data_IF_807907950712
#
_entry.id   IF_807907950712
#
_cell.length_a   1.000
_cell.length_b   1.000
_cell.length_c   1.000
_cell.angle_alpha   90.00
_cell.angle_beta   90.00
_cell.angle_gamma   90.00
#
_symmetry.space_group_name_H-M   'P 1'
#
loop_
_entity.id
_entity.type
_entity.pdbx_description
1 polymer ?
#
# COMPACT_ATOMS: atom_id res chain seq x y z
N UNK A 1 23.34 0.81 18.62
CA UNK A 1 23.21 1.56 17.06
C UNK A 1 21.47 1.52 17.04
N UNK A 2 20.34 1.97 16.27
CA UNK A 2 19.54 2.00 16.36
C UNK A 2 18.52 1.53 14.73
N UNK A 3 18.40 0.48 14.89
CA UNK A 3 18.15 -0.31 13.33
C UNK A 3 16.67 0.96 12.95
N UNK A 4 15.93 1.11 13.71
CA UNK A 4 15.12 2.29 13.42
C UNK A 4 15.13 3.13 12.38
N UNK A 5 14.26 3.51 11.43
CA UNK A 5 14.26 4.80 10.40
C UNK A 5 13.65 5.55 11.27
N UNK A 6 14.46 6.94 10.98
CA UNK A 6 13.48 8.13 11.25
C UNK A 6 11.94 8.20 10.33
N UNK A 7 10.99 9.44 11.01
CA UNK A 7 9.40 9.38 9.92
C UNK A 7 10.23 9.64 8.56
N UNK A 8 10.80 10.60 8.26
CA UNK A 8 10.97 11.15 7.13
C UNK A 8 11.48 9.74 6.38
N UNK A 9 12.66 8.86 6.70
CA UNK A 9 13.30 7.94 6.13
C UNK A 9 12.30 6.67 6.28
N UNK A 10 11.51 6.75 6.83
CA UNK A 10 10.41 5.57 6.77
C UNK A 10 9.49 5.94 5.69
N UNK A 11 9.32 6.95 5.49
CA UNK A 11 8.17 7.27 4.44
C UNK A 11 8.26 7.41 3.15
N UNK A 12 10.08 8.00 2.85
CA UNK A 12 10.81 7.53 1.96
C UNK A 12 10.69 6.39 1.43
N UNK A 13 10.77 5.14 2.33
CA UNK A 13 10.89 3.56 1.90
C UNK A 13 9.31 3.74 1.66
N UNK A 14 8.56 4.00 2.27
CA UNK A 14 6.93 3.74 1.26
C UNK A 14 6.64 4.27 -0.28
N UNK A 15 7.36 5.14 -0.46
CA UNK A 15 7.22 6.19 -1.51
C UNK A 15 8.03 5.47 -2.47
N UNK A 16 9.16 4.95 -2.38
CA UNK A 16 10.12 4.25 -3.46
C UNK A 16 9.54 2.73 -3.57
N UNK A 17 8.96 1.99 -2.37
CA UNK A 17 8.11 0.89 -2.54
C UNK A 17 7.32 0.74 -3.43
N UNK A 18 7.87 -0.95 -4.51
CA UNK A 18 6.61 -1.07 -5.34
C UNK A 18 5.40 -2.12 -4.96
N UNK A 19 5.54 -2.66 -4.00
CA UNK A 19 4.68 -3.10 -3.22
C UNK A 19 4.39 -3.54 -2.11
N UNK A 20 3.04 -2.78 -1.69
CA UNK A 20 2.75 -3.00 -0.10
C UNK A 20 1.50 -4.27 -0.01
N UNK A 21 1.71 -4.82 1.08
CA UNK A 21 0.49 -5.71 1.79
C UNK A 21 -0.11 -4.73 2.85
N UNK A 22 -1.82 -4.65 2.39
CA UNK A 22 -2.76 -4.50 2.89
C UNK A 22 -3.69 -5.13 3.91
N UNK A 23 -3.78 -5.47 4.91
CA UNK A 23 -3.95 -6.01 5.82
C UNK A 23 -5.62 -5.36 6.63
N UNK A 24 -6.88 -6.43 6.08
CA UNK A 24 -8.28 -5.66 6.22
C UNK A 24 -8.35 -7.06 7.02
N UNK A 25 -9.46 -6.75 8.02
CA UNK A 25 -10.06 -7.68 9.41
C UNK A 25 -11.48 -8.72 8.35
N UNK A 26 -11.67 -9.81 8.68
CA UNK A 26 -13.03 -10.51 8.56
C UNK A 26 -13.56 -10.14 9.88
N UNK A 27 -15.30 -10.78 9.62
CA UNK A 27 -16.53 -10.45 10.86
C UNK A 27 -15.82 -10.84 12.03
N UNK A 28 -15.04 -12.08 11.89
CA UNK A 28 -14.46 -13.15 13.09
C UNK A 28 -13.04 -12.51 13.73
N UNK A 29 -13.11 -11.32 13.05
CA UNK A 29 -11.08 -10.66 13.35
C UNK A 29 -10.26 -11.35 13.35
N UNK A 30 -10.23 -12.33 12.22
CA UNK A 30 -9.06 -12.49 11.65
C UNK A 30 -8.85 -11.90 10.36
N UNK A 31 -6.62 -11.56 10.21
CA UNK A 31 -6.50 -10.57 9.54
C UNK A 31 -6.16 -11.33 8.11
N UNK A 32 -6.71 -10.21 7.06
CA UNK A 32 -6.28 -10.89 5.71
C UNK A 32 -5.67 -10.27 5.18
N UNK A 33 -4.06 -10.33 4.97
CA UNK A 33 -3.33 -9.97 4.03
C UNK A 33 -2.96 -10.27 3.33
N UNK A 34 -2.59 -9.00 1.77
CA UNK A 34 -2.54 -9.01 0.40
C UNK A 34 -2.23 -8.35 -0.25
N UNK A 35 -1.24 -8.58 -1.46
CA UNK A 35 0.13 -7.73 -1.70
C UNK A 35 -0.93 -6.66 -2.61
N UNK A 36 -0.80 -5.46 -2.44
CA UNK A 36 -1.40 -4.34 -3.73
C UNK A 36 -0.13 -3.50 -4.22
N UNK A 37 -0.60 -2.92 -5.52
CA UNK A 37 0.04 -1.53 -5.90
C UNK A 37 -0.80 -0.40 -4.88
N UNK A 38 0.46 0.69 -5.04
CA UNK A 38 0.08 1.85 -3.89
C UNK A 38 0.73 2.56 -4.33
N UNK A 39 0.14 4.05 -3.80
CA UNK A 39 0.80 5.49 -3.66
C UNK A 39 0.43 6.15 -2.24
N UNK A 40 1.23 7.14 -2.58
CA UNK A 40 1.69 7.66 -1.32
C UNK A 40 1.15 9.40 -1.37
N UNK A 41 0.95 9.98 -0.93
CA UNK A 41 0.24 11.35 -1.01
C UNK A 41 0.14 11.97 0.15
N UNK A 42 0.69 12.75 0.42
CA UNK A 42 0.87 13.37 1.98
C UNK A 42 0.43 12.70 2.99
N UNK A 43 1.25 11.73 3.30
CA UNK A 43 1.58 10.32 4.03
C UNK A 43 0.27 10.10 4.57
N UNK A 44 -0.53 9.68 3.44
CA UNK A 44 -1.30 8.41 3.36
C UNK A 44 -1.54 7.68 1.89
N UNK A 45 -1.68 6.33 2.47
CA UNK A 45 -1.33 5.51 1.45
C UNK A 45 -2.76 5.36 0.52
N UNK A 46 -2.64 5.08 -0.53
CA UNK A 46 -3.66 5.16 -1.46
C UNK A 46 -3.84 3.86 -2.11
N UNK A 47 -4.60 2.85 -2.06
CA UNK A 47 -4.51 1.53 -2.72
C UNK A 47 -6.36 1.48 -3.43
N UNK A 48 -5.70 1.34 -4.95
CA UNK A 48 -6.88 1.90 -5.98
C UNK A 48 -7.26 -0.17 -6.14
N UNK A 49 -8.53 -0.68 -6.40
CA UNK A 49 -9.04 -1.76 -7.11
C UNK A 49 -10.58 -2.12 -7.45
N UNK A 50 -11.10 -3.28 -7.99
CA UNK A 50 -12.31 -2.99 -8.01
C UNK A 50 -13.09 -2.92 -7.00
N UNK A 51 -13.95 -2.16 -7.36
CA UNK A 51 -15.06 -1.92 -5.74
C UNK A 51 -15.84 -3.00 -5.51
N UNK A 52 -15.86 -4.12 -6.28
CA UNK A 52 -16.14 -5.62 -5.72
C UNK A 52 -15.17 -6.42 -4.51
N UNK A 53 -13.98 -6.06 -4.57
CA UNK A 53 -13.08 -6.79 -3.62
C UNK A 53 -13.83 -6.38 -3.04
N UNK A 54 -13.65 -7.50 -1.58
CA UNK A 54 -14.03 -7.94 -0.76
C UNK A 54 -13.15 -7.27 0.67
N UNK A 55 -11.85 -6.59 0.42
CA UNK A 55 -11.34 -5.61 1.27
C UNK A 55 -12.02 -4.43 1.34
N UNK A 56 -12.88 -3.67 0.06
CA UNK A 56 -13.74 -2.47 0.37
C UNK A 56 -14.35 -2.63 1.19
N UNK A 57 -15.53 -3.66 1.58
CA UNK A 57 -16.64 -4.16 2.39
C UNK A 57 -16.20 -4.33 3.62
N UNK A 58 -14.98 -4.94 3.50
CA UNK A 58 -14.09 -4.71 4.86
C UNK A 58 -13.93 -3.29 5.72
N UNK A 59 -13.11 -2.75 4.81
CA UNK A 59 -12.65 -1.22 5.78
C UNK A 59 -14.03 -1.11 5.45
N UNK A 60 -15.25 -0.76 5.07
CA UNK A 60 -16.73 -0.05 5.05
C UNK A 60 -16.81 -0.66 6.16
N UNK A 61 -16.93 -1.89 7.03
CA UNK A 61 -17.59 -2.44 7.88
C UNK A 61 -16.00 -2.25 9.16
N UNK A 62 -15.43 -2.47 9.04
CA UNK A 62 -14.09 -2.40 10.27
C UNK A 62 -12.97 -1.10 9.46
N UNK A 63 -13.14 -0.45 10.03
CA UNK A 63 -11.47 0.70 9.29
C UNK A 63 -10.32 0.31 10.09
N UNK A 64 -10.15 -0.51 10.91
CA UNK A 64 -8.65 -0.65 11.44
C UNK A 64 -7.96 -1.57 10.03
N UNK A 65 -7.42 -0.92 10.27
CA UNK A 65 -6.02 -1.74 8.56
C UNK A 65 -4.66 -1.26 9.08
N UNK A 66 -3.89 -2.45 8.44
CA UNK A 66 -2.44 -1.85 8.64
C UNK A 66 -1.75 -2.56 7.16
N UNK A 67 -0.70 -1.60 7.15
CA UNK A 67 0.17 -1.61 5.30
C UNK A 67 1.28 -1.90 6.10
N UNK A 68 2.21 -2.82 5.03
CA UNK A 68 3.72 -3.32 5.01
C UNK A 68 4.26 -3.19 4.29
N UNK A 69 5.37 -2.51 3.49
CA UNK A 69 6.21 -2.67 2.65
C UNK A 69 7.55 -3.16 3.50
N UNK A 70 8.47 -4.48 3.07
CA UNK A 70 9.44 -4.95 3.02
C UNK A 70 10.62 -4.89 1.71
N UNK A 71 11.83 -5.44 1.92
CA UNK A 71 12.58 -5.51 1.22
C UNK A 71 13.74 -5.77 1.54
N UNK A 72 14.63 -6.90 0.76
CA UNK A 72 15.68 -7.65 1.11
C UNK A 72 15.54 -9.22 1.33
N UNK A 73 16.41 -9.85 0.75
CA UNK A 73 16.66 -11.68 0.89
C UNK A 73 17.37 -11.85 1.85
N UNK A 74 18.77 -11.67 2.19
CA UNK A 74 19.76 -11.70 3.03
C UNK A 74 19.23 -10.75 4.74
N UNK A 75 19.54 -11.36 5.53
CA UNK A 75 19.00 -10.74 6.98
C UNK A 75 19.71 -9.86 7.21
N UNK A 76 20.85 -9.09 6.96
CA UNK A 76 21.62 -7.95 6.90
C UNK A 76 20.80 -7.03 5.98
N UNK A 77 20.03 -7.56 5.27
CA UNK A 77 19.37 -6.71 3.90
C UNK A 77 17.98 -6.02 4.23
N UNK A 78 17.49 -6.94 5.58
CA UNK A 78 16.00 -6.84 5.44
C UNK A 78 15.60 -5.40 6.24
N UNK A 79 14.85 -4.89 5.63
CA UNK A 79 14.35 -3.61 5.41
C UNK A 79 12.64 -3.22 5.85
N UNK A 80 12.35 -2.48 6.60
CA UNK A 80 10.62 -2.76 6.49
C UNK A 80 10.01 -1.27 7.27
N UNK A 81 8.92 -1.30 6.48
CA UNK A 81 7.80 0.07 7.39
C UNK A 81 6.58 -0.46 7.65
N UNK A 82 6.22 -0.79 8.65
CA UNK A 82 4.94 -0.84 9.08
C UNK A 82 4.16 -0.12 9.53
N UNK A 83 2.90 0.49 9.06
CA UNK A 83 2.46 1.29 9.64
C UNK A 83 0.71 0.74 10.17
N UNK A 84 -0.08 0.82 11.24
CA UNK A 84 -0.97 0.72 11.70
C UNK A 84 -1.92 1.87 10.91
N UNK A 85 -3.12 2.04 10.89
CA UNK A 85 -4.28 3.21 10.69
C UNK A 85 -5.76 2.80 10.16
N UNK A 86 -6.48 4.08 10.01
CA UNK A 86 -7.74 3.71 9.70
C UNK A 86 -8.09 3.73 7.58
N UNK A 87 -8.80 3.02 7.32
CA UNK A 87 -8.99 2.85 6.02
C UNK A 87 -10.26 3.80 5.79
N UNK A 88 -10.93 4.97 4.60
CA UNK A 88 -12.19 4.67 4.08
C UNK A 88 -12.11 4.52 2.67
N UNK A 89 -12.77 4.32 2.19
CA UNK A 89 -13.40 4.37 0.66
C UNK A 89 -13.47 6.05 0.29
N UNK A 90 -12.51 6.39 -0.48
CA UNK A 90 -12.99 7.76 -1.37
C UNK A 90 -13.71 8.33 -1.89
N UNK A 91 -14.51 9.36 -1.31
CA UNK A 91 -15.73 9.75 -2.94
C UNK A 91 -15.45 11.30 -3.16
N UNK A 92 -14.30 11.50 -2.60
CA UNK A 92 -13.97 13.40 -3.27
C UNK A 92 -13.54 12.98 -4.98
N UNK A 93 -13.63 13.69 -6.17
CA UNK A 93 -13.08 13.56 -7.22
C UNK A 93 -11.71 13.78 -7.67
N UNK A 94 -11.65 14.98 -6.65
CA UNK A 94 -10.10 15.48 -6.97
C UNK A 94 -9.12 14.61 -6.14
N UNK A 95 -9.39 14.32 -4.96
CA UNK A 95 -8.13 13.17 -4.36
C UNK A 95 -8.13 11.69 -5.04
N UNK A 96 -9.16 11.33 -6.20
CA UNK A 96 -9.49 10.14 -6.81
C UNK A 96 -9.04 10.25 -8.45
N UNK A 97 -8.70 11.74 -8.57
CA UNK A 97 -8.03 12.37 -9.61
C UNK A 97 -6.72 12.64 -9.69
N UNK A 98 -6.12 12.94 -8.49
CA UNK A 98 -4.87 12.94 -7.86
C UNK A 98 -4.14 11.18 -7.79
N UNK A 99 -4.76 10.36 -7.12
CA UNK A 99 -4.83 9.14 -7.10
C UNK A 99 -3.91 8.19 -8.50
N UNK A 100 -4.95 8.87 -8.92
CA UNK A 100 -5.01 8.12 -10.50
C UNK A 100 -3.72 8.33 -11.01
N UNK A 101 -3.26 9.98 -11.56
CA UNK A 101 -2.19 10.08 -11.60
C UNK A 101 -1.17 9.69 -11.32
N UNK A 102 -1.05 9.62 -10.50
CA UNK A 102 0.20 8.97 -9.54
C UNK A 102 0.28 7.57 -9.30
N UNK A 103 -1.06 6.89 -9.20
CA UNK A 103 -0.74 5.27 -9.84
C UNK A 103 -0.50 5.32 -11.52
N UNK A 104 -0.71 5.77 -12.23
CA UNK A 104 -0.68 5.54 -13.76
C UNK A 104 0.87 6.49 -13.54
N UNK A 105 1.69 7.22 -13.25
CA UNK A 105 3.13 7.01 -13.21
C UNK A 105 4.03 6.52 -12.23
N UNK A 106 3.39 5.94 -11.66
CA UNK A 106 3.97 5.11 -10.98
C UNK A 106 4.51 3.31 -11.56
N UNK A 107 3.29 3.22 -11.96
CA UNK A 107 3.13 1.60 -12.29
C UNK A 107 2.74 1.51 -13.88
N UNK A 108 2.56 2.55 -14.73
CA UNK A 108 2.49 2.75 -15.86
C UNK A 108 3.29 1.72 -17.05
N UNK A 109 4.56 1.30 -17.40
CA UNK A 109 5.44 0.53 -17.23
C UNK A 109 5.53 -0.67 -17.02
N UNK A 110 4.87 -0.96 -16.23
CA UNK A 110 4.52 -2.52 -15.31
C UNK A 110 3.42 -3.30 -15.99
N UNK A 111 2.11 -2.52 -16.74
CA UNK A 111 0.96 -2.75 -17.43
C UNK A 111 1.46 -3.53 -18.48
N UNK A 112 0.62 -4.50 -19.29
CA UNK A 112 0.81 -4.67 -20.48
C UNK A 112 -0.14 -3.57 -21.16
N UNK A 113 -0.10 -3.26 -22.40
CA UNK A 113 -1.33 -2.81 -23.53
C UNK A 113 -2.90 -3.16 -23.51
N UNK A 114 -3.46 -2.60 -23.23
CA UNK A 114 -4.74 -2.60 -23.67
C UNK A 114 -4.89 -3.50 -24.50
N UNK A 115 -3.96 -3.68 -25.80
CA UNK A 115 -3.84 -4.92 -27.02
C UNK A 115 -4.13 -5.91 -26.78
N UNK A 116 -2.70 -6.30 -25.54
CA UNK A 116 -2.03 -7.44 -25.31
C UNK A 116 -2.73 -8.07 -24.22
N UNK A 117 -3.99 -7.35 -23.17
CA UNK A 117 -4.90 -8.12 -22.31
C UNK A 117 -5.58 -8.85 -22.63
N UNK A 118 -5.85 -10.32 -22.26
CA UNK A 118 -6.71 -11.15 -22.11
C UNK A 118 -8.15 -10.44 -21.81
N UNK A 119 -9.20 -11.01 -22.77
CA UNK A 119 -10.65 -11.05 -22.48
C UNK A 119 -10.85 -10.43 -20.74
N UNK A 120 -10.32 -11.25 -20.42
CA UNK A 120 -11.00 -11.12 -18.53
C UNK A 120 -10.06 -10.22 -17.88
N UNK A 121 -8.91 -10.19 -18.31
CA UNK A 121 -8.06 -9.34 -17.30
C UNK A 121 -8.58 -7.62 -17.98
N UNK A 122 -9.09 -7.22 -19.02
CA UNK A 122 -9.83 -6.34 -19.80
C UNK A 122 -11.06 -5.79 -19.51
N UNK A 123 -11.52 -6.84 -18.79
CA UNK A 123 -13.42 -6.84 -18.17
C UNK A 123 -12.42 -6.17 -16.46
N UNK A 124 -11.51 -6.89 -16.03
CA UNK A 124 -11.56 -6.31 -14.50
C UNK A 124 -10.80 -4.90 -14.69
N UNK A 125 -10.08 -4.17 -15.31
CA UNK A 125 -9.70 -2.68 -15.69
C UNK A 125 -10.76 -1.95 -16.19
N UNK A 126 -11.81 -2.30 -16.18
CA UNK A 126 -13.15 -2.11 -17.33
C UNK A 126 -14.02 -2.18 -16.04
N UNK A 127 -13.55 -2.82 -15.03
CA UNK A 127 -15.03 -2.65 -13.50
C UNK A 127 -14.68 -1.47 -12.63
N UNK A 128 -15.96 -1.13 -12.68
CA UNK A 128 -16.09 -0.05 -11.23
C UNK A 128 -15.03 -0.05 -10.01
N UNK A 129 -14.13 1.06 -10.30
CA UNK A 129 -13.21 0.97 -9.13
C UNK A 129 -13.40 1.46 -8.04
N UNK A 130 -12.58 1.51 -6.73
CA UNK A 130 -12.63 2.37 -5.64
C UNK A 130 -11.08 2.39 -4.75
N UNK A 131 -10.84 3.48 -4.28
CA UNK A 131 -9.93 3.90 -3.97
C UNK A 131 -10.16 3.92 -2.29
N UNK A 132 -8.95 3.16 -1.66
CA UNK A 132 -9.18 3.00 -0.17
C UNK A 132 -8.05 3.97 0.02
N UNK A 133 -8.37 4.79 1.09
CA UNK A 133 -7.18 5.70 1.98
C UNK A 133 -7.06 5.29 2.83
N UNK A 134 -5.81 5.25 3.24
CA UNK A 134 -5.45 4.61 5.11
C UNK A 134 -4.87 5.89 5.38
N UNK A 135 -4.96 6.36 6.78
CA UNK A 135 -4.82 7.50 7.41
C UNK A 135 -4.09 6.73 8.60
N UNK A 136 -2.49 6.95 8.55
CA UNK A 136 -1.62 6.54 9.70
C UNK A 136 -2.05 6.83 10.73
N UNK A 137 -1.75 5.75 12.03
CA UNK A 137 -1.94 6.18 13.35
C UNK A 137 -0.13 6.81 13.77
N UNK A 138 -0.42 7.52 14.54
CA UNK A 138 1.03 8.35 15.00
C UNK A 138 2.31 7.66 14.80
N UNK A 139 2.29 6.39 15.51
CA UNK A 139 3.37 5.33 15.16
C UNK A 139 3.95 4.86 14.19
N UNK A 140 4.44 4.82 13.03
CA UNK A 140 5.16 3.94 12.10
C UNK A 140 6.36 2.76 12.92
N UNK A 141 6.06 1.68 12.78
CA UNK A 141 7.30 1.10 13.15
C UNK A 141 8.12 0.97 12.05
N UNK A 142 9.41 0.87 11.79
CA UNK A 142 10.30 0.58 10.93
C UNK A 142 11.92 0.02 11.67
N UNK A 143 12.14 -0.81 10.75
CA UNK A 143 13.24 -1.41 10.63
C UNK A 143 14.37 -1.64 9.94
N UNK A 144 15.82 -1.21 9.60
CA UNK A 144 16.56 -1.46 8.74
C UNK A 144 18.14 -2.30 9.40
N UNK A 145 18.26 -3.81 8.78
CA UNK A 145 19.01 -4.32 9.36
C UNK A 145 20.27 -3.82 9.08
N UNK A 146 20.76 -3.08 7.50
CA UNK A 146 21.96 -2.92 6.87
C UNK A 146 22.57 -1.84 7.95
N UNK A 147 21.98 -1.52 8.75
CA UNK A 147 22.46 -0.32 10.10
C UNK A 147 23.31 -0.88 10.80
N UNK A 148 22.74 -2.32 11.49
CA UNK A 148 23.88 -3.43 12.62
C UNK A 148 25.07 -3.56 11.80
N UNK A 149 25.10 -3.62 10.32
CA UNK A 149 26.66 -3.93 9.79
C UNK A 149 27.64 -3.19 9.39
N UNK A 150 27.27 -1.51 10.07
CA UNK A 150 28.20 -0.93 9.58
C UNK A 150 29.06 -0.73 11.44
N UNK A 151 30.13 -1.40 11.67
CA UNK A 151 31.35 -0.58 12.28
C UNK A 151 31.97 0.51 11.46
N UNK A 152 32.19 1.49 12.52
CA UNK A 152 33.08 2.26 12.44
C UNK A 152 34.16 2.12 11.93
#
# INVERSE_FOLDING_TARGET
MSVRLSTDEAWSVLEQSHTGIITTLRRDGAPIALPVWFVVLDRHVYVSGPASARRVARIRRDPRVSFLVEAGERWVELRAVHLTGRGRVVGEPEILARVAVALAAKYGAFRPPRSAMAAATRAHYEAALATIEITPDDHVLSWDNARLGRTR
#
